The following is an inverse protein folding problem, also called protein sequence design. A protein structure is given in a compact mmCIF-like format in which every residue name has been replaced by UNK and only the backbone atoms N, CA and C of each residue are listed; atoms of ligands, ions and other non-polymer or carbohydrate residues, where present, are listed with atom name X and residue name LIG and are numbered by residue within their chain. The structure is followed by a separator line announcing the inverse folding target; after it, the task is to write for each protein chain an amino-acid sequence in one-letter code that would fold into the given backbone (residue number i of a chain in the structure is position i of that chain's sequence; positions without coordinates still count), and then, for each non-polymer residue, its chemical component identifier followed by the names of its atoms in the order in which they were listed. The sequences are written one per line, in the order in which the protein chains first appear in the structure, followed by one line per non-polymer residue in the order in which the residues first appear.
data_IF_476018779789
#
_entry.id   IF_476018779789
#
_cell.length_a   1.000
_cell.length_b   1.000
_cell.length_c   1.000
_cell.angle_alpha   90.00
_cell.angle_beta   90.00
_cell.angle_gamma   90.00
#
_symmetry.space_group_name_H-M   'P 1'
#
loop_
_entity.id
_entity.type
_entity.pdbx_description
1 polymer ?
#
# COMPACT_ATOMS: atom_id res chain seq x y z
N UNK A 1 16.97 25.54 -17.72
CA UNK A 1 17.72 24.25 -17.46
C UNK A 1 16.56 23.67 -16.95
N UNK A 2 17.15 22.93 -17.33
CA UNK A 2 16.17 21.56 -16.33
C UNK A 2 16.23 21.39 -15.18
N UNK A 3 15.01 21.50 -14.27
CA UNK A 3 15.45 21.26 -12.79
C UNK A 3 15.22 19.95 -12.69
N UNK A 4 16.74 19.23 -12.30
CA UNK A 4 16.40 17.95 -11.79
C UNK A 4 15.76 17.58 -11.22
N UNK A 5 14.75 17.01 -11.26
CA UNK A 5 13.36 16.61 -9.66
C UNK A 5 13.92 15.22 -8.67
N UNK A 6 14.71 15.97 -8.16
CA UNK A 6 15.52 14.87 -7.14
C UNK A 6 14.29 15.10 -6.02
N UNK A 7 13.52 13.46 -5.98
CA UNK A 7 12.75 13.31 -4.93
C UNK A 7 13.43 12.76 -3.40
N UNK A 8 12.86 13.26 -2.28
CA UNK A 8 13.55 12.85 -0.98
C UNK A 8 12.66 11.50 -0.80
N UNK A 9 12.82 10.42 -0.54
CA UNK A 9 12.47 9.17 0.11
C UNK A 9 12.07 9.19 1.45
N UNK A 10 10.73 9.50 1.96
CA UNK A 10 9.46 10.17 3.32
C UNK A 10 9.72 8.61 4.17
N UNK A 11 9.16 7.38 3.30
CA UNK A 11 8.52 6.73 4.13
C UNK A 11 8.68 5.35 2.80
N UNK A 12 9.78 4.23 3.73
CA UNK A 12 9.99 3.13 2.83
C UNK A 12 10.41 2.06 4.27
N UNK A 13 9.77 0.50 3.52
CA UNK A 13 10.07 -0.47 4.18
C UNK A 13 11.00 -1.56 3.40
N UNK A 14 12.26 -2.44 3.89
CA UNK A 14 13.15 -2.86 3.04
C UNK A 14 13.73 -3.92 3.97
N UNK A 15 12.93 -5.23 2.87
CA UNK A 15 13.39 -6.55 3.48
C UNK A 15 15.27 -6.97 4.09
N UNK A 16 15.53 -7.33 5.42
CA UNK A 16 16.93 -7.42 5.34
C UNK A 16 16.97 -9.45 5.46
N UNK A 17 15.75 -10.00 5.20
CA UNK A 17 16.44 -11.97 5.13
C UNK A 17 15.92 -12.18 3.42
N UNK A 18 14.76 -12.09 2.96
CA UNK A 18 14.79 -12.29 1.88
C UNK A 18 14.53 -11.14 0.69
N UNK A 19 14.93 -12.19 -0.47
CA UNK A 19 15.45 -11.33 -1.44
C UNK A 19 14.62 -10.60 -2.39
N UNK A 20 14.58 -9.53 -2.69
CA UNK A 20 13.86 -8.54 -3.29
C UNK A 20 12.64 -7.95 -2.73
N UNK A 21 11.98 -7.05 -2.96
CA UNK A 21 11.32 -6.64 -2.46
C UNK A 21 11.43 -4.98 -1.45
N UNK A 22 10.25 -4.81 -0.90
CA UNK A 22 10.50 -3.38 0.23
C UNK A 22 9.36 -2.49 -0.72
N UNK A 23 8.91 -1.32 0.12
CA UNK A 23 7.82 -0.48 -0.76
C UNK A 23 8.40 1.20 -0.11
N UNK A 24 8.13 1.87 -1.08
CA UNK A 24 9.11 3.31 -0.65
C UNK A 24 8.07 4.43 -1.50
N UNK A 25 7.93 5.31 -0.85
CA UNK A 25 7.11 6.64 -0.82
C UNK A 25 7.96 7.57 -1.19
N UNK A 26 8.72 7.90 -2.36
CA UNK A 26 9.22 8.99 -2.56
C UNK A 26 8.27 10.34 -2.86
N UNK A 27 9.05 11.76 -2.92
CA UNK A 27 8.09 12.65 -2.88
C UNK A 27 8.68 14.30 -3.35
N UNK A 28 8.41 14.78 -3.91
CA UNK A 28 8.97 15.87 -4.76
C UNK A 28 9.65 17.19 -3.53
N UNK A 29 10.79 17.49 -3.58
CA UNK A 29 11.75 18.76 -2.45
C UNK A 29 10.52 19.80 -2.29
N UNK A 30 9.93 20.15 -3.01
CA UNK A 30 8.71 20.95 -2.90
C UNK A 30 7.65 20.65 -2.13
N UNK A 31 7.11 19.38 -1.72
CA UNK A 31 5.87 18.94 -1.66
C UNK A 31 6.82 19.07 -0.09
N UNK A 32 5.57 19.02 1.05
CA UNK A 32 5.51 18.62 2.54
C UNK A 32 5.05 17.15 2.77
N UNK A 33 5.58 16.64 3.42
CA UNK A 33 4.96 15.26 3.31
C UNK A 33 5.99 14.35 4.92
N UNK A 34 5.38 13.97 5.56
CA UNK A 34 5.29 13.51 7.15
C UNK A 34 4.82 11.98 6.94
N UNK A 35 6.24 11.16 7.44
CA UNK A 35 5.57 9.71 7.58
C UNK A 35 4.36 9.95 7.89
N UNK A 36 3.88 8.36 8.10
CA UNK A 36 2.16 8.20 9.05
C UNK A 36 3.17 7.75 9.91
N UNK A 37 2.37 7.44 11.42
CA UNK A 37 3.20 6.71 12.71
C UNK A 37 3.92 5.50 12.79
N UNK A 38 4.61 5.62 13.56
CA UNK A 38 5.47 4.06 13.84
C UNK A 38 4.45 2.89 14.10
N UNK A 39 3.28 3.04 14.94
CA UNK A 39 2.64 1.92 15.03
C UNK A 39 1.83 1.43 13.94
N UNK A 40 1.76 2.40 12.71
CA UNK A 40 1.26 1.83 11.47
C UNK A 40 2.20 1.22 10.71
N UNK A 41 3.14 1.68 10.91
CA UNK A 41 4.52 1.25 9.56
C UNK A 41 5.07 0.00 10.08
N UNK A 42 5.09 -0.01 11.45
CA UNK A 42 5.93 -1.33 12.02
C UNK A 42 4.98 -2.25 11.97
N UNK A 43 3.20 -2.52 11.21
CA UNK A 43 3.05 -3.15 11.02
C UNK A 43 3.66 -4.62 9.80
N UNK A 44 4.62 -3.67 9.11
CA UNK A 44 5.30 -4.03 8.16
C UNK A 44 6.29 -5.68 8.71
N UNK A 45 6.26 -6.57 7.45
CA UNK A 45 6.97 -7.96 7.73
C UNK A 45 6.82 -8.54 6.59
N UNK A 46 8.50 -8.76 6.00
CA UNK A 46 8.56 -9.11 5.02
C UNK A 46 7.95 -10.29 4.17
N UNK A 47 7.93 -10.30 2.67
CA UNK A 47 6.38 -11.33 2.17
C UNK A 47 5.04 -10.74 2.36
N UNK A 48 5.20 -11.15 3.62
CA UNK A 48 3.36 -10.71 4.70
C UNK A 48 2.44 -9.69 3.82
N UNK A 49 3.38 -8.57 4.19
CA UNK A 49 2.47 -7.43 4.64
C UNK A 49 4.17 -6.08 4.64
N UNK A 50 4.18 -5.69 3.37
CA UNK A 50 4.93 -4.54 3.55
C UNK A 50 4.60 -3.07 3.23
N UNK A 51 4.23 -1.61 4.14
CA UNK A 51 3.80 -0.80 4.04
C UNK A 51 5.03 0.75 4.04
N UNK A 52 4.31 1.13 3.26
CA UNK A 52 5.13 2.70 3.46
C UNK A 52 3.73 3.74 3.35
N UNK A 53 3.77 4.71 4.28
CA UNK A 53 2.90 5.98 4.33
C UNK A 53 3.05 7.24 4.71
N UNK A 54 2.48 8.19 4.24
CA UNK A 54 2.56 9.67 4.22
C UNK A 54 1.50 10.43 4.23
N UNK A 55 1.77 11.69 5.09
CA UNK A 55 0.75 12.24 5.08
C UNK A 55 0.92 13.58 4.16
N UNK A 56 0.53 13.97 3.50
CA UNK A 56 0.66 15.10 2.98
C UNK A 56 -0.75 16.23 2.57
N UNK A 57 -0.71 17.30 3.38
CA UNK A 57 -1.76 17.69 3.64
C UNK A 57 -2.85 17.10 4.88
N UNK A 58 -4.00 17.20 3.49
CA UNK A 58 -5.16 16.40 3.89
C UNK A 58 -5.06 14.60 3.53
N UNK A 59 -4.30 14.61 2.79
CA UNK A 59 -4.28 13.60 2.11
C UNK A 59 -3.61 12.18 3.18
N UNK A 60 -4.13 11.14 3.23
CA UNK A 60 -2.48 10.07 3.61
C UNK A 60 -2.70 9.18 2.54
N UNK A 61 -1.61 9.13 2.22
CA UNK A 61 -1.35 7.96 0.86
C UNK A 61 -0.83 7.05 1.70
N UNK A 62 -0.70 5.53 1.18
CA UNK A 62 -0.57 4.38 1.69
C UNK A 62 0.43 3.69 0.59
N UNK A 63 1.10 2.65 0.54
CA UNK A 63 1.66 2.13 -0.67
C UNK A 63 1.85 0.90 0.03
N UNK A 64 1.21 -0.61 -0.70
CA UNK A 64 1.47 -1.94 0.55
C UNK A 64 1.95 -2.87 -0.69
N UNK A 65 2.61 -3.64 -0.37
CA UNK A 65 3.68 -4.73 -1.26
C UNK A 65 2.86 -6.06 -0.55
N UNK A 66 2.19 -6.83 -1.27
CA UNK A 66 2.41 -8.33 0.01
C UNK A 66 2.88 -8.90 -1.69
N UNK A 67 3.74 -10.48 -1.21
CA UNK A 67 4.53 -11.34 -2.00
C UNK A 67 3.51 -12.30 -2.99
N UNK A 68 3.83 -13.10 -3.62
CA UNK A 68 3.07 -14.19 -4.01
C UNK A 68 3.40 -15.27 -3.00
N UNK A 69 4.85 -15.62 -2.52
CA UNK A 69 5.17 -16.21 -1.29
C UNK A 69 4.55 -15.96 0.00
N UNK A 70 3.78 -14.64 0.19
CA UNK A 70 3.64 -13.96 1.28
C UNK A 70 2.01 -15.00 1.48
N UNK A 71 2.33 -15.15 3.11
CA UNK A 71 0.54 -15.70 3.50
C UNK A 71 -0.47 -14.63 3.42
N UNK A 72 -1.77 -15.31 2.89
CA UNK A 72 -2.40 -14.12 2.46
C UNK A 72 -3.77 -13.54 3.72
N UNK A 73 -3.95 -14.96 5.19
CA UNK A 73 -4.56 -14.15 5.78
C UNK A 73 -3.86 -13.60 6.99
N UNK A 74 -2.51 -13.95 6.73
CA UNK A 74 -1.75 -12.60 7.49
C UNK A 74 -2.18 -11.49 7.15
N UNK A 75 -1.86 -11.31 5.68
CA UNK A 75 -1.93 -10.09 5.12
C UNK A 75 -3.14 -9.35 5.39
N UNK A 76 -4.09 -9.96 5.24
CA UNK A 76 -5.32 -9.37 5.03
C UNK A 76 -6.13 -9.42 7.08
N UNK A 77 -4.91 -9.86 7.87
CA UNK A 77 -5.38 -9.59 9.42
C UNK A 77 -4.39 -8.49 9.90
N UNK A 78 -3.49 -8.16 9.08
CA UNK A 78 -2.28 -6.90 8.98
C UNK A 78 -2.89 -6.00 8.26
N UNK A 79 -3.79 -5.96 7.11
CA UNK A 79 -4.65 -5.03 6.76
C UNK A 79 -5.79 -4.39 7.73
N UNK A 80 -6.32 -5.02 7.82
CA UNK A 80 -7.36 -4.99 9.14
C UNK A 80 -6.77 -4.24 10.19
N UNK A 81 -5.46 -4.25 10.83
CA UNK A 81 -4.96 -3.41 11.94
C UNK A 81 -4.38 -2.05 11.93
N UNK A 82 -4.12 -1.93 10.34
CA UNK A 82 -3.77 -0.79 9.09
C UNK A 82 -4.94 0.16 9.63
N UNK A 83 -6.10 -0.40 8.74
CA UNK A 83 -7.18 0.34 8.03
C UNK A 83 -7.91 0.82 9.56
N UNK A 84 -7.94 -0.03 10.48
CA UNK A 84 -8.19 0.57 11.72
C UNK A 84 -7.57 1.83 12.24
N UNK A 85 -6.00 1.88 12.36
CA UNK A 85 -5.15 3.02 12.77
C UNK A 85 -5.57 4.60 11.58
N UNK A 86 -5.89 4.24 10.78
CA UNK A 86 -5.46 5.21 9.71
C UNK A 86 -6.97 5.99 10.25
N UNK A 87 -6.78 7.68 10.06
CA UNK A 87 -7.19 9.05 9.93
C UNK A 87 -8.39 9.76 9.06
N UNK A 88 -9.63 8.73 9.55
CA UNK A 88 -11.02 8.99 8.26
C UNK A 88 -11.41 10.40 7.91
N UNK A 89 -11.05 10.89 8.96
CA UNK A 89 -11.05 12.34 8.95
C UNK A 89 -10.48 13.24 6.89
N UNK A 90 -9.47 12.78 7.30
CA UNK A 90 -8.70 13.15 6.07
C UNK A 90 -8.84 11.93 4.79
N UNK A 91 -8.48 12.44 3.06
CA UNK A 91 -8.43 11.97 2.30
C UNK A 91 -7.57 10.53 2.44
N UNK A 92 -8.25 9.39 2.08
CA UNK A 92 -7.37 7.63 2.15
C UNK A 92 -6.88 7.57 0.44
N UNK A 93 -5.65 7.64 -0.02
CA UNK A 93 -5.45 6.33 -0.55
C UNK A 93 -4.40 5.34 -0.39
N UNK A 94 -5.29 4.39 -0.75
CA UNK A 94 -4.48 2.45 -0.62
C UNK A 94 -3.93 2.32 -2.09
N UNK A 95 -3.08 2.45 -2.51
CA UNK A 95 -2.23 1.86 -3.38
C UNK A 95 -1.45 0.79 -2.98
N UNK A 96 -0.87 -0.12 -4.30
CA UNK A 96 -0.11 -1.05 -4.23
C UNK A 96 -0.10 -2.35 -4.98
N UNK A 97 0.75 -3.47 -4.75
CA UNK A 97 0.94 -4.51 -5.56
C UNK A 97 0.42 -5.33 -4.37
N UNK A 98 -0.99 -6.05 -4.31
CA UNK A 98 -1.56 -7.27 -3.59
C UNK A 98 -1.07 -8.63 -4.07
N UNK A 99 -0.44 -8.63 -5.20
CA UNK A 99 -0.46 -9.98 -5.85
C UNK A 99 -1.50 -10.61 -5.88
N UNK A 100 -2.84 -9.91 -6.29
CA UNK A 100 -4.20 -10.71 -6.17
C UNK A 100 -5.13 -10.24 -8.01
N UNK A 101 -5.74 -11.22 -8.13
CA UNK A 101 -6.22 -11.17 -9.57
C UNK A 101 -7.40 -10.61 -9.49
N UNK A 102 -7.29 -9.26 -9.60
CA UNK A 102 -8.81 -8.09 -9.19
C UNK A 102 -9.25 -8.65 -10.81
N UNK A 103 -11.15 -7.72 -10.23
CA UNK A 103 -12.03 -8.44 -11.28
C UNK A 103 -11.70 -9.56 -11.49
N UNK A 104 -11.86 -10.43 -10.81
CA UNK A 104 -12.10 -12.22 -10.80
C UNK A 104 -12.92 -12.70 -9.94
N UNK A 105 -13.27 -14.02 -10.14
CA UNK A 105 -14.36 -14.59 -8.65
C UNK A 105 -13.35 -15.35 -8.01
N UNK A 106 -11.91 -14.90 -7.81
CA UNK A 106 -10.89 -15.59 -6.67
C UNK A 106 -11.29 -14.96 -5.61
N UNK A 107 -11.19 -16.03 -4.67
CA UNK A 107 -11.70 -16.02 -3.32
C UNK A 107 -10.72 -14.67 -2.94
N UNK A 108 -9.12 -14.33 -2.94
CA UNK A 108 -8.59 -13.58 -2.50
C UNK A 108 -8.51 -12.49 -3.03
N UNK A 109 -9.32 -11.85 -3.73
CA UNK A 109 -10.18 -10.50 -4.89
C UNK A 109 -10.74 -10.46 -4.21
N UNK A 110 -11.82 -11.43 -4.07
CA UNK A 110 -13.49 -11.33 -3.65
C UNK A 110 -13.28 -10.39 -2.45
N UNK A 111 -12.29 -11.14 -1.16
CA UNK A 111 -11.72 -11.07 0.47
C UNK A 111 -11.82 -10.00 0.52
N UNK A 112 -10.47 -9.32 0.11
CA UNK A 112 -10.08 -7.63 -0.08
C UNK A 112 -10.79 -6.74 -0.94
N UNK A 113 -12.08 -7.03 -2.08
CA UNK A 113 -12.87 -5.81 -2.07
C UNK A 113 -14.10 -6.04 -1.37
N UNK A 114 -13.70 -6.97 -0.40
CA UNK A 114 -15.25 -6.91 0.52
C UNK A 114 -14.52 -6.30 1.82
N UNK A 115 -13.44 -6.45 2.13
CA UNK A 115 -12.72 -5.37 3.38
C UNK A 115 -12.08 -4.18 2.79
N UNK A 116 -12.12 -3.89 1.58
CA UNK A 116 -11.96 -2.32 1.60
C UNK A 116 -13.58 -1.63 1.88
N UNK A 117 -14.54 -2.39 0.97
CA UNK A 117 -15.91 -1.87 1.34
C UNK A 117 -16.42 -1.56 2.57
N UNK A 118 -16.06 -2.58 3.67
CA UNK A 118 -16.13 -2.29 4.88
C UNK A 118 -15.84 -1.12 5.59
N UNK A 119 -15.04 -0.34 5.19
CA UNK A 119 -14.33 0.48 5.45
C UNK A 119 -14.50 1.93 4.38
N UNK A 120 -15.55 1.43 3.85
CA UNK A 120 -15.59 2.61 2.76
C UNK A 120 -14.56 2.75 1.59
N UNK A 121 -13.85 2.25 1.57
CA UNK A 121 -13.00 2.68 0.14
C UNK A 121 -13.88 2.07 -0.89
N UNK A 122 -13.75 2.41 -2.32
CA UNK A 122 -13.82 2.82 -3.39
C UNK A 122 -13.12 2.16 -4.16
N UNK A 123 -13.08 1.05 -4.99
CA UNK A 123 -12.26 0.63 -5.80
C UNK A 123 -11.62 1.73 -7.21
N UNK A 124 -10.60 2.05 -7.56
CA UNK A 124 -10.48 3.52 -8.73
C UNK A 124 -10.01 2.84 -10.04
N UNK A 125 -9.44 1.95 -9.89
CA UNK A 125 -8.46 0.89 -10.92
C UNK A 125 -9.89 -0.26 -11.24
N UNK A 126 -9.83 -0.03 -12.28
CA UNK A 126 -11.11 -0.75 -13.03
C UNK A 126 -10.56 -1.68 -13.99
N UNK A 127 -9.67 -1.63 -14.60
CA UNK A 127 -8.74 -2.41 -15.35
C UNK A 127 -7.45 -3.34 -15.53
N UNK A 128 -6.75 -4.08 -15.60
CA UNK A 128 -6.02 -4.76 -15.66
C UNK A 128 -4.72 -4.27 -16.14
N UNK A 129 -3.87 -3.91 -14.74
CA UNK A 129 -2.39 -2.86 -15.18
C UNK A 129 -1.56 -4.29 -15.77
N UNK A 130 -1.48 -5.56 -16.06
CA UNK A 130 -1.13 -6.46 -17.30
C UNK A 130 -1.79 -6.71 -18.17
N UNK A 131 -1.63 -6.80 -19.51
CA UNK A 131 -1.93 -7.74 -20.31
C UNK A 131 -2.10 -9.26 -20.15
N UNK A 132 -3.44 -9.23 -19.96
CA UNK A 132 -3.52 -11.24 -20.51
C UNK A 132 -3.42 -11.12 -21.24
N UNK A 133 -2.50 -12.22 -21.45
CA UNK A 133 -1.81 -13.15 -23.03
C UNK A 133 -2.65 -14.47 -22.65
N UNK A 134 -4.12 -14.44 -23.43
CA UNK A 134 -4.74 -15.63 -23.83
C UNK A 134 -4.04 -16.69 -24.26
#
# INVERSE_FOLDING_TARGET
MPQTAVGKSVSSFCRDVKIRGGVAIYVANHVNAVPLSDNLLNLSEELHFEAAGVNVNDLQLISLYRSLDGNFEYFIMKLCRLLDGLDYRKQIVLTGDFNVRFNTLQHQAQELVNLFSCYGFMPIVSQNTRTQVV
#
